data_IF_849316555847
#
_entry.id   IF_849316555847
#
_cell.length_a   1.000
_cell.length_b   1.000
_cell.length_c   1.000
_cell.angle_alpha   90.00
_cell.angle_beta   90.00
_cell.angle_gamma   90.00
#
_symmetry.space_group_name_H-M   'P 1'
#
loop_
_entity.id
_entity.type
_entity.pdbx_description
1 polymer ?
#
# COMPACT_ATOMS: atom_id res chain seq x y z
N UNK A 1 17.98 -37.50 -3.40
CA UNK A 1 16.95 -38.06 -4.73
C UNK A 1 15.45 -38.30 -3.91
N UNK A 2 14.75 -37.99 -3.53
CA UNK A 2 13.61 -38.71 -3.31
C UNK A 2 12.58 -38.99 -4.50
N UNK A 3 12.70 -40.27 -4.61
CA UNK A 3 11.23 -40.26 -6.16
C UNK A 3 9.78 -40.85 -5.10
N UNK A 4 8.98 -39.86 -6.28
CA UNK A 4 7.79 -39.59 -6.14
C UNK A 4 7.33 -40.48 -6.53
N UNK A 5 6.50 -41.16 -5.54
CA UNK A 5 5.80 -42.54 -6.50
C UNK A 5 4.70 -42.09 -6.36
N UNK A 6 3.37 -41.91 -7.58
CA UNK A 6 2.46 -41.50 -7.51
C UNK A 6 1.03 -42.67 -7.72
N UNK A 7 0.42 -43.60 -7.43
CA UNK A 7 -0.51 -44.48 -7.70
C UNK A 7 -1.75 -44.37 -7.71
N UNK A 8 -2.11 -44.64 -8.69
CA UNK A 8 -3.28 -44.12 -9.80
C UNK A 8 -4.85 -44.85 -8.95
N UNK A 9 -6.15 -44.45 -8.92
CA UNK A 9 -6.97 -43.53 -9.28
C UNK A 9 -8.58 -43.59 -8.20
N UNK A 10 -8.69 -42.88 -7.25
CA UNK A 10 -10.57 -43.67 -6.99
C UNK A 10 -10.88 -41.94 -7.61
N UNK A 11 -11.90 -42.56 -8.64
CA UNK A 11 -13.09 -41.30 -9.24
C UNK A 11 -14.10 -41.27 -8.03
N UNK A 12 -13.93 -39.90 -7.37
CA UNK A 12 -15.56 -39.60 -7.24
C UNK A 12 -15.80 -38.54 -7.40
N UNK A 13 -17.53 -38.72 -7.82
CA UNK A 13 -18.33 -37.70 -8.69
C UNK A 13 -19.05 -36.48 -7.56
N UNK A 14 -18.72 -35.14 -7.79
CA UNK A 14 -19.68 -33.96 -7.49
C UNK A 14 -19.86 -32.95 -8.49
N UNK A 15 -21.42 -33.17 -8.47
CA UNK A 15 -21.97 -31.57 -9.80
C UNK A 15 -21.36 -32.11 -11.41
N UNK A 16 -21.24 -33.50 -11.95
CA UNK A 16 -20.67 -33.83 -13.03
C UNK A 16 -19.32 -33.41 -13.24
N UNK A 17 -18.80 -32.92 -12.22
CA UNK A 17 -16.83 -32.91 -12.28
C UNK A 17 -16.03 -34.10 -11.18
N UNK A 18 -15.52 -34.80 -12.39
CA UNK A 18 -14.86 -36.12 -11.89
C UNK A 18 -13.72 -35.03 -11.02
N UNK A 19 -13.81 -35.44 -9.51
CA UNK A 19 -12.82 -35.17 -8.57
C UNK A 19 -11.78 -35.98 -8.49
N UNK A 20 -10.53 -35.60 -9.27
CA UNK A 20 -9.51 -36.67 -9.09
C UNK A 20 -9.21 -36.85 -7.64
N UNK A 21 -9.06 -38.14 -6.88
CA UNK A 21 -8.53 -38.49 -5.86
C UNK A 21 -6.95 -38.98 -6.07
N UNK A 22 -6.06 -37.93 -5.59
CA UNK A 22 -4.74 -38.67 -5.47
C UNK A 22 -4.52 -38.74 -4.56
N UNK A 23 -3.47 -39.68 -4.32
CA UNK A 23 -2.56 -40.34 -3.28
C UNK A 23 -1.22 -39.76 -3.37
N UNK A 24 -1.01 -39.38 -2.38
CA UNK A 24 0.71 -38.52 -2.56
C UNK A 24 1.30 -39.24 -1.37
N UNK A 25 2.32 -40.45 -2.11
CA UNK A 25 3.61 -40.69 -0.66
C UNK A 25 4.49 -39.88 -0.87
N UNK A 26 4.55 -38.98 0.51
CA UNK A 26 5.86 -37.83 0.67
C UNK A 26 6.20 -38.20 1.50
N UNK A 27 7.97 -37.91 1.91
CA UNK A 27 8.65 -37.97 2.98
C UNK A 27 8.13 -37.05 4.32
N UNK A 28 8.01 -37.68 5.51
CA UNK A 28 7.93 -36.55 6.69
C UNK A 28 8.61 -35.44 6.85
N UNK A 29 9.71 -35.37 6.56
CA UNK A 29 10.03 -34.10 6.53
C UNK A 29 9.68 -32.96 5.11
N UNK A 30 8.83 -33.19 4.24
CA UNK A 30 8.52 -32.56 3.20
C UNK A 30 7.38 -32.37 3.77
N UNK A 31 6.41 -33.05 4.35
CA UNK A 31 5.02 -32.72 4.99
C UNK A 31 5.20 -32.24 5.77
N UNK A 32 5.86 -32.01 6.64
CA UNK A 32 6.26 -30.89 7.81
C UNK A 32 6.37 -29.71 6.94
N UNK A 33 7.17 -29.49 6.62
CA UNK A 33 7.65 -28.12 5.40
C UNK A 33 6.12 -27.86 5.19
N UNK A 34 5.51 -28.78 4.21
CA UNK A 34 4.36 -28.21 3.84
C UNK A 34 3.33 -27.76 4.87
N UNK A 35 3.26 -28.27 5.77
CA UNK A 35 2.26 -27.98 7.01
C UNK A 35 2.70 -26.39 7.31
N UNK A 36 4.09 -26.52 8.08
CA UNK A 36 5.13 -25.03 8.48
C UNK A 36 4.45 -24.11 7.63
N UNK A 37 4.59 -24.20 6.47
CA UNK A 37 4.14 -22.94 5.32
C UNK A 37 2.75 -23.24 4.98
N UNK A 38 1.78 -23.82 5.43
CA UNK A 38 0.29 -24.22 5.25
C UNK A 38 0.18 -22.90 6.27
N UNK A 39 0.36 -23.40 7.57
CA UNK A 39 0.20 -22.41 8.71
C UNK A 39 0.48 -21.04 8.56
N UNK A 40 1.71 -20.54 8.24
CA UNK A 40 2.40 -19.42 8.18
C UNK A 40 1.39 -18.60 7.16
N UNK A 41 1.16 -19.04 5.99
CA UNK A 41 0.17 -18.83 5.15
C UNK A 41 -1.57 -18.41 5.43
N UNK A 42 -1.74 -19.51 6.94
CA UNK A 42 -3.65 -19.42 7.04
C UNK A 42 -3.93 -20.56 6.49
N UNK A 43 -3.84 -21.39 5.57
CA UNK A 43 -4.92 -22.12 4.49
C UNK A 43 -4.22 -23.19 5.06
N UNK A 44 -5.10 -24.03 4.53
CA UNK A 44 -4.90 -25.47 4.71
C UNK A 44 -3.78 -26.21 3.41
N UNK A 45 -3.13 -27.00 4.28
CA UNK A 45 -2.02 -27.85 3.58
C UNK A 45 -2.54 -28.58 1.78
N UNK A 46 -3.72 -29.01 1.71
CA UNK A 46 -4.57 -29.71 0.73
C UNK A 46 -4.39 -28.38 -0.31
N UNK A 47 -4.93 -27.20 0.05
CA UNK A 47 -4.87 -26.00 -0.98
C UNK A 47 -3.24 -25.30 -1.31
N UNK A 48 -2.54 -25.46 -0.39
CA UNK A 48 -0.89 -24.97 -0.43
C UNK A 48 -0.88 -26.01 -1.69
N UNK A 49 -0.96 -27.45 -1.55
CA UNK A 49 -0.73 -28.75 -2.24
C UNK A 49 -1.31 -28.05 -3.71
N UNK A 50 -2.71 -27.82 -3.87
CA UNK A 50 -3.06 -27.67 -4.98
C UNK A 50 -2.15 -26.29 -6.25
N UNK A 51 -1.84 -25.27 -5.03
CA UNK A 51 -1.47 -24.36 -5.61
C UNK A 51 -0.06 -24.24 -6.12
N UNK A 52 1.03 -25.41 -5.56
CA UNK A 52 1.91 -25.84 -6.17
C UNK A 52 2.08 -26.53 -7.44
N UNK A 53 1.35 -27.38 -7.31
CA UNK A 53 0.58 -28.26 -8.78
C UNK A 53 -0.27 -27.17 -9.98
N UNK A 54 -0.68 -26.28 -9.24
CA UNK A 54 -1.16 -25.18 -10.33
C UNK A 54 0.03 -24.35 -11.29
N UNK A 55 0.74 -23.80 -10.08
CA UNK A 55 1.54 -23.29 -10.77
C UNK A 55 3.06 -24.37 -11.64
N UNK A 56 3.59 -25.13 -11.10
CA UNK A 56 3.73 -26.11 -11.69
C UNK A 56 3.52 -26.74 -13.11
N UNK A 57 2.11 -26.97 -13.51
CA UNK A 57 1.46 -27.36 -14.12
C UNK A 57 1.47 -26.01 -15.35
N UNK A 58 1.71 -24.57 -14.65
CA UNK A 58 1.63 -23.61 -15.89
C UNK A 58 2.79 -23.36 -16.07
N UNK A 59 3.98 -24.00 -15.44
CA UNK A 59 5.63 -23.59 -15.91
C UNK A 59 5.31 -24.43 -17.08
N UNK A 60 5.53 -25.98 -16.84
CA UNK A 60 5.18 -26.93 -17.65
C UNK A 60 4.52 -26.96 -19.16
N UNK A 61 3.62 -26.21 -18.80
CA UNK A 61 2.64 -25.67 -20.42
C UNK A 61 3.81 -24.62 -20.55
N UNK A 62 4.36 -23.52 -20.20
CA UNK A 62 4.45 -22.51 -21.19
C UNK A 62 6.55 -22.84 -21.41
N UNK A 63 6.57 -24.08 -21.17
CA UNK A 63 7.97 -24.68 -21.66
C UNK A 63 9.06 -24.26 -20.65
N UNK A 64 8.90 -23.56 -19.73
CA UNK A 64 9.77 -23.12 -18.82
C UNK A 64 10.32 -24.08 -17.32
N UNK A 65 9.77 -25.39 -18.00
CA UNK A 65 10.99 -26.54 -16.90
C UNK A 65 12.14 -26.54 -16.74
N UNK A 66 12.65 -25.56 -17.45
CA UNK A 66 14.39 -25.42 -17.06
C UNK A 66 14.17 -24.49 -15.80
N UNK A 67 15.44 -25.29 -14.67
CA UNK A 67 15.69 -24.41 -13.77
C UNK A 67 16.50 -22.92 -14.08
N UNK A 68 16.40 -22.39 -13.45
CA UNK A 68 17.29 -21.01 -13.07
C UNK A 68 17.68 -19.55 -13.83
N UNK A 69 16.71 -19.61 -14.92
CA UNK A 69 16.91 -18.33 -15.55
C UNK A 69 15.92 -17.30 -15.97
N UNK A 70 14.90 -17.59 -16.26
CA UNK A 70 14.12 -16.54 -16.47
C UNK A 70 12.84 -15.97 -15.81
N UNK A 71 12.97 -16.90 -14.39
CA UNK A 71 12.19 -16.39 -13.41
C UNK A 71 13.10 -15.61 -12.45
N UNK A 72 14.38 -15.72 -12.23
CA UNK A 72 15.47 -14.75 -11.86
C UNK A 72 15.95 -13.74 -12.21
N UNK A 73 15.80 -13.61 -14.06
CA UNK A 73 15.84 -12.42 -14.06
C UNK A 73 14.42 -11.03 -14.16
N UNK A 74 13.16 -12.44 -14.03
CA UNK A 74 12.39 -11.30 -14.04
C UNK A 74 12.04 -10.96 -12.67
N UNK A 75 12.77 -11.56 -11.36
CA UNK A 75 13.28 -11.53 -9.99
C UNK A 75 13.81 -10.21 -9.82
N UNK A 76 15.17 -10.19 -10.78
CA UNK A 76 15.94 -8.94 -10.79
C UNK A 76 15.52 -7.62 -11.43
N UNK A 77 14.77 -7.85 -12.45
CA UNK A 77 13.76 -6.88 -13.04
C UNK A 77 12.87 -6.15 -12.00
N UNK A 78 12.39 -6.89 -11.27
CA UNK A 78 11.48 -6.58 -10.60
C UNK A 78 11.99 -5.40 -9.20
N UNK A 79 13.08 -6.30 -8.76
CA UNK A 79 13.85 -5.84 -7.60
C UNK A 79 14.20 -3.95 -7.97
N UNK A 80 15.04 -4.37 -9.32
CA UNK A 80 15.36 -3.02 -9.88
C UNK A 80 14.28 -2.08 -9.97
N UNK A 81 13.29 -2.37 -10.31
CA UNK A 81 11.83 -1.49 -10.52
C UNK A 81 11.65 -1.15 -8.84
N UNK A 82 11.38 -2.18 -8.10
CA UNK A 82 11.18 -1.38 -6.71
C UNK A 82 12.01 -0.71 -5.82
N UNK A 83 13.38 -0.51 -6.25
CA UNK A 83 14.14 0.26 -5.41
C UNK A 83 14.21 1.85 -6.74
N UNK A 84 14.11 1.71 -7.72
CA UNK A 84 13.72 3.16 -8.30
C UNK A 84 12.14 3.62 -7.88
N UNK A 85 10.91 2.94 -7.91
CA UNK A 85 9.86 3.30 -7.25
C UNK A 85 10.45 3.81 -5.58
N UNK A 86 11.25 3.21 -4.86
CA UNK A 86 11.52 3.82 -3.50
C UNK A 86 12.49 4.88 -3.29
N UNK A 87 13.12 5.19 -4.84
CA UNK A 87 13.96 6.17 -5.10
C UNK A 87 13.41 7.50 -5.43
N UNK A 88 12.09 7.58 -6.01
CA UNK A 88 10.87 7.96 -6.52
C UNK A 88 10.29 8.52 -5.23
N UNK A 89 9.57 7.74 -4.21
CA UNK A 89 8.90 8.14 -3.11
C UNK A 89 9.77 9.01 -2.36
N UNK A 90 10.68 8.25 -1.97
CA UNK A 90 11.60 9.60 -1.19
C UNK A 90 12.06 10.99 -1.36
N UNK A 91 12.37 10.69 -3.12
CA UNK A 91 12.02 12.15 -3.53
C UNK A 91 11.09 12.86 -3.81
N UNK A 92 9.95 12.40 -4.19
CA UNK A 92 8.57 13.21 -3.36
C UNK A 92 8.20 13.24 -2.10
N UNK A 93 8.64 12.51 -1.13
CA UNK A 93 8.14 13.21 0.46
C UNK A 93 9.17 14.07 0.72
N UNK A 94 10.48 14.34 -0.08
CA UNK A 94 11.57 15.68 0.09
C UNK A 94 11.12 16.66 -0.17
N UNK A 95 10.30 16.73 -1.14
CA UNK A 95 10.00 17.60 -2.27
C UNK A 95 8.65 18.06 -1.14
N UNK A 96 7.30 17.20 -0.88
CA UNK A 96 6.36 17.34 0.02
C UNK A 96 6.97 18.17 1.28
N UNK A 97 7.65 17.79 1.79
CA UNK A 97 8.35 18.07 3.23
C UNK A 97 8.60 19.52 2.82
N UNK A 98 9.46 19.87 1.88
CA UNK A 98 9.71 21.34 1.80
C UNK A 98 8.72 22.31 1.04
N UNK A 99 7.32 21.75 0.05
CA UNK A 99 6.73 22.62 0.24
C UNK A 99 5.69 23.16 1.24
N UNK A 100 5.51 22.11 2.15
CA UNK A 100 4.76 22.25 3.84
C UNK A 100 5.94 23.07 4.37
N UNK A 101 7.25 23.22 4.42
CA UNK A 101 7.92 24.39 5.06
C UNK A 101 7.65 25.39 4.62
N UNK A 102 7.58 26.08 2.94
CA UNK A 102 7.09 26.97 2.98
C UNK A 102 5.59 27.37 2.88
N UNK A 103 4.84 27.00 2.87
CA UNK A 103 3.36 27.20 2.87
C UNK A 103 3.19 27.58 4.17
N UNK A 104 3.88 27.04 5.14
CA UNK A 104 4.09 27.61 6.71
C UNK A 104 4.59 28.70 6.81
N UNK A 105 5.61 29.02 6.26
CA UNK A 105 6.32 30.15 6.35
C UNK A 105 5.41 31.28 5.74
N UNK A 106 4.75 31.29 4.86
CA UNK A 106 3.90 32.18 4.08
C UNK A 106 2.39 32.46 4.79
N UNK A 107 2.29 31.16 5.59
CA UNK A 107 0.96 31.40 6.56
C UNK A 107 1.10 32.15 7.52
N UNK A 108 2.33 31.81 8.01
CA UNK A 108 3.20 32.77 9.36
C UNK A 108 3.14 34.15 8.87
N UNK A 109 3.63 34.41 7.80
CA UNK A 109 4.07 36.07 7.39
C UNK A 109 2.48 36.42 7.14
N UNK A 110 1.08 35.84 6.45
CA UNK A 110 0.05 36.69 6.57
C UNK A 110 -0.74 36.40 7.48
N UNK A 111 -0.29 35.50 9.01
CA UNK A 111 -0.81 35.96 10.03
C UNK A 111 -0.58 37.37 10.97
N UNK A 112 1.05 37.38 10.98
CA UNK A 112 1.36 37.96 11.38
C UNK A 112 1.08 39.84 10.48
N UNK A 113 0.97 39.97 9.28
CA UNK A 113 0.13 40.89 8.35
C UNK A 113 -1.16 41.41 8.91
N UNK A 114 -2.26 40.11 9.14
CA UNK A 114 -3.31 40.25 9.78
C UNK A 114 -3.10 40.56 10.85
N UNK A 115 -2.88 40.55 11.81
CA UNK A 115 -2.69 41.00 13.18
C UNK A 115 -2.36 42.64 13.45
N UNK A 116 -1.47 43.00 12.37
CA UNK A 116 -1.05 44.48 12.23
C UNK A 116 -2.09 44.91 11.37
N UNK A 117 -2.65 44.78 10.46
CA UNK A 117 -4.00 45.28 10.32
C UNK A 117 -5.38 45.10 11.33
N UNK A 118 -5.46 44.28 11.80
CA UNK A 118 -6.12 44.05 13.10
C UNK A 118 -6.04 45.59 13.94
N UNK A 119 -4.70 45.70 14.91
CA UNK A 119 -3.89 46.80 15.41
C UNK A 119 -4.54 48.40 14.68
N UNK A 120 -4.17 48.76 13.78
CA UNK A 120 -4.53 49.69 13.03
C UNK A 120 -6.11 49.65 12.89
N UNK A 121 -6.88 48.68 12.71
CA UNK A 121 -8.34 48.89 12.54
C UNK A 121 -8.73 49.43 13.47
N UNK A 122 -8.39 49.02 14.85
CA UNK A 122 -8.88 48.86 16.88
C UNK A 122 -8.37 50.50 16.75
N UNK A 123 -7.12 50.85 16.08
CA UNK A 123 -6.80 52.63 16.33
C UNK A 123 -7.34 53.83 15.79
N UNK A 124 -7.84 53.33 13.96
CA UNK A 124 -8.78 54.21 13.66
C UNK A 124 -10.07 54.14 14.38
N UNK A 125 -10.70 53.19 14.66
CA UNK A 125 -11.86 53.26 15.48
C UNK A 125 -12.08 53.98 16.55
N UNK A 126 -10.77 53.86 17.39
CA UNK A 126 -10.90 54.46 18.53
C UNK A 126 -10.82 56.23 18.23
N UNK A 127 -10.17 56.58 16.98
CA UNK A 127 -9.78 58.36 16.52
C UNK A 127 -11.56 58.24 15.96
N UNK A 128 -12.20 57.37 15.44
CA UNK A 128 -13.46 57.58 14.89
C UNK A 128 -14.50 58.13 16.11
N UNK A 129 -14.37 57.19 17.47
CA UNK A 129 -15.41 57.50 18.53
C UNK A 129 -14.77 59.25 18.91
N UNK A 130 -13.43 59.18 18.72
CA UNK A 130 -13.22 60.57 19.59
C UNK A 130 -13.55 61.84 18.89
N UNK A 131 -13.28 61.71 17.46
CA UNK A 131 -13.63 62.79 16.85
C UNK A 131 -15.38 62.76 16.40
N UNK A 132 -16.59 62.43 17.29
CA UNK A 132 -17.42 61.86 16.89
C UNK A 132 -18.41 63.62 17.60
N UNK A 133 -19.02 64.68 16.23
CA UNK A 133 -18.77 65.86 16.71
C UNK A 133 -20.25 66.06 17.21
N UNK A 134 -19.89 66.98 18.52
CA UNK A 134 -21.19 66.62 19.50
C UNK A 134 -22.18 67.25 18.75
N UNK A 135 -23.16 66.71 18.51
CA UNK A 135 -24.49 67.07 17.90
C UNK A 135 -25.63 67.75 19.14
N UNK A 136 -25.76 68.98 18.71
CA UNK A 136 -26.41 69.39 19.96
C UNK A 136 -27.49 69.56 20.12
N UNK A 137 -28.45 68.80 20.83
CA UNK A 137 -29.68 68.49 21.08
C UNK A 137 -30.40 69.37 20.07
N UNK A 138 -31.10 69.46 18.96
CA UNK A 138 -32.39 70.35 18.55
C UNK A 138 -32.92 70.90 20.11
N UNK A 139 -32.92 71.99 19.90
CA UNK A 139 -34.08 72.83 20.97
C UNK A 139 -35.80 72.79 20.89
N UNK A 140 -36.45 71.43 21.15
CA UNK A 140 -37.65 71.12 20.89
C UNK A 140 -38.37 72.36 21.18
N UNK A 141 -38.97 73.30 20.05
CA UNK A 141 -40.03 74.30 20.57
C UNK A 141 -41.31 73.75 20.38
#
# INVERSE_FOLDING_TARGET
MAILYILVFQYFSWKGKTMPTVHLSISDKLYDELREIAEEYGIQITDLIKVFIKNNLKAARRGTLSPDNEDTEKLEELEEKIEQISSQIIQLNKFTERQLKIQNSMIKALEEKVSNLELIIDELEEKMDNEKPYIEPEIMK
#
